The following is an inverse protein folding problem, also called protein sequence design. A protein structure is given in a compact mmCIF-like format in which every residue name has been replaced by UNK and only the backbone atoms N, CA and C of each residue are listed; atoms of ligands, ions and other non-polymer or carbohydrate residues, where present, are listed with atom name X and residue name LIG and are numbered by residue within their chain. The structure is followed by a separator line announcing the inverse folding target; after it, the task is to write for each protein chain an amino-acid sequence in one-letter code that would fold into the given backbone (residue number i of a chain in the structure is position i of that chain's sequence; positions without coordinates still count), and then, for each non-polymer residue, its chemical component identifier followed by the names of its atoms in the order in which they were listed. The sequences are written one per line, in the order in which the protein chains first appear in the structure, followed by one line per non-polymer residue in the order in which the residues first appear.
data_IF_383917162964
#
_entry.id   IF_383917162964
#
_cell.length_a   1.000
_cell.length_b   1.000
_cell.length_c   1.000
_cell.angle_alpha   90.00
_cell.angle_beta   90.00
_cell.angle_gamma   90.00
#
_symmetry.space_group_name_H-M   'P 1'
#
loop_
_entity.id
_entity.type
_entity.pdbx_description
1 polymer ?
#
# COMPACT_ATOMS: atom_id res chain seq x y z
N UNK A 1 -3.89 -9.57 -6.75
CA UNK A 1 -2.38 -9.67 -7.47
C UNK A 1 -2.06 -10.36 -8.25
N UNK A 2 -1.76 -11.86 -7.90
CA UNK A 2 -1.83 -12.91 -9.21
C UNK A 2 -2.81 -13.08 -10.10
N UNK A 3 -4.07 -13.08 -9.84
CA UNK A 3 -4.62 -13.06 -10.46
C UNK A 3 -5.22 -11.85 -11.42
N UNK A 4 -4.47 -11.16 -11.48
CA UNK A 4 -4.22 -9.31 -12.42
C UNK A 4 -3.05 -9.68 -13.23
N UNK A 5 -2.10 -9.56 -12.40
CA UNK A 5 -0.94 -9.39 -12.90
C UNK A 5 0.11 -10.94 -13.59
N UNK A 6 -0.64 -11.78 -13.62
CA UNK A 6 -0.27 -13.43 -12.91
C UNK A 6 0.47 -14.54 -12.37
N UNK A 7 0.80 -15.21 -12.71
CA UNK A 7 1.71 -16.37 -11.54
C UNK A 7 3.31 -16.43 -12.05
N UNK A 8 3.29 -15.52 -13.41
CA UNK A 8 4.60 -15.06 -13.55
C UNK A 8 5.75 -14.18 -12.49
N UNK A 9 5.08 -13.17 -11.72
CA UNK A 9 5.47 -13.15 -10.88
C UNK A 9 5.64 -13.34 -9.56
N UNK A 10 4.85 -14.52 -9.46
CA UNK A 10 5.28 -15.63 -7.87
C UNK A 10 6.89 -16.32 -7.81
N UNK A 11 7.14 -16.06 -6.81
CA UNK A 11 8.55 -17.02 -6.74
C UNK A 11 8.15 -18.18 -6.87
N UNK A 12 9.11 -19.02 -6.32
CA UNK A 12 9.21 -20.74 -5.78
C UNK A 12 8.43 -21.40 -4.67
N UNK A 13 8.95 -19.90 -3.81
CA UNK A 13 8.73 -20.18 -2.47
C UNK A 13 6.40 -20.03 -2.34
N UNK A 14 5.89 -19.46 -3.56
CA UNK A 14 5.00 -18.58 -3.56
C UNK A 14 4.83 -17.45 -2.82
N UNK A 15 6.05 -16.99 -2.35
CA UNK A 15 5.84 -15.52 -2.34
C UNK A 15 5.90 -14.33 -3.53
N UNK A 16 5.86 -13.30 -3.81
CA UNK A 16 5.90 -11.76 -4.73
C UNK A 16 7.11 -11.29 -4.83
N UNK A 17 7.42 -11.49 -6.42
CA UNK A 17 8.80 -11.07 -7.06
C UNK A 17 8.31 -9.66 -7.11
N UNK A 18 8.56 -8.67 -6.30
CA UNK A 18 8.65 -7.35 -6.73
C UNK A 18 9.52 -6.77 -7.73
N UNK A 19 10.46 -7.71 -7.65
CA UNK A 19 11.02 -6.98 -8.86
C UNK A 19 10.26 -6.98 -10.19
N UNK A 20 10.06 -8.11 -10.69
CA UNK A 20 9.08 -8.34 -12.04
C UNK A 20 7.67 -7.35 -12.01
N UNK A 21 7.49 -7.91 -10.66
CA UNK A 21 6.19 -6.67 -10.78
C UNK A 21 6.46 -5.05 -11.16
N UNK A 22 7.46 -4.89 -10.38
CA UNK A 22 7.81 -3.20 -10.19
C UNK A 22 7.90 -3.27 -11.82
N UNK A 23 9.00 -4.02 -12.50
CA UNK A 23 9.26 -3.95 -13.79
C UNK A 23 7.54 -4.19 -15.15
N UNK A 24 6.72 -4.20 -14.12
CA UNK A 24 5.40 -4.17 -14.81
C UNK A 24 4.64 -3.44 -14.88
N UNK A 25 4.89 -2.68 -13.96
CA UNK A 25 3.71 -1.16 -13.09
C UNK A 25 4.18 -0.01 -13.57
N UNK A 26 5.51 -0.24 -13.47
CA UNK A 26 6.19 0.83 -13.79
C UNK A 26 6.84 1.57 -15.22
N UNK A 27 6.17 0.56 -15.92
CA UNK A 27 6.28 0.58 -17.77
C UNK A 27 4.71 0.89 -18.19
N UNK A 28 4.32 0.75 -17.37
CA UNK A 28 2.76 0.53 -17.72
C UNK A 28 1.73 1.81 -16.49
N UNK A 29 1.30 2.90 -16.90
CA UNK A 29 0.53 3.76 -15.79
C UNK A 29 -0.83 3.43 -15.77
N UNK A 30 -1.44 2.37 -16.69
CA UNK A 30 -2.71 1.65 -16.28
C UNK A 30 -2.57 0.72 -15.23
N UNK A 31 -1.55 -0.01 -15.27
CA UNK A 31 -1.24 -1.75 -14.67
C UNK A 31 -0.99 -0.95 -12.94
N UNK A 32 0.08 0.20 -12.96
CA UNK A 32 0.17 1.16 -12.03
C UNK A 32 -1.28 1.39 -11.01
N UNK A 33 -1.97 1.95 -11.94
CA UNK A 33 -3.48 2.19 -11.29
C UNK A 33 -4.07 1.29 -11.26
N UNK A 34 -3.61 0.24 -11.45
CA UNK A 34 -4.52 -1.65 -10.94
C UNK A 34 -3.90 -1.99 -9.67
N UNK A 35 -2.51 -1.78 -9.77
CA UNK A 35 -1.68 -2.21 -8.49
C UNK A 35 -2.24 -1.35 -7.41
N UNK A 36 -2.52 0.02 -7.55
CA UNK A 36 -2.90 0.53 -6.73
C UNK A 36 -4.30 0.54 -5.96
N UNK A 37 -5.04 0.39 -6.92
CA UNK A 37 -6.40 0.34 -6.84
C UNK A 37 -6.29 -1.08 -5.90
N UNK A 38 -5.86 -2.25 -6.19
CA UNK A 38 -5.48 -3.06 -5.01
C UNK A 38 -4.96 -3.24 -4.20
N UNK A 39 -4.14 -2.29 -3.56
CA UNK A 39 -3.39 -2.58 -2.41
C UNK A 39 -3.64 -1.17 -1.42
N UNK A 40 -4.44 -0.19 -2.02
CA UNK A 40 -4.65 1.04 -1.22
C UNK A 40 -5.61 1.05 -0.27
N UNK A 41 -7.01 -0.38 -0.34
CA UNK A 41 -8.01 -0.24 0.56
C UNK A 41 -7.21 -1.15 1.97
N UNK A 42 -6.03 -2.51 1.63
CA UNK A 42 -5.51 -2.77 2.10
C UNK A 42 -4.27 -2.27 3.40
N UNK A 43 -3.73 -1.11 2.54
CA UNK A 43 -2.86 -0.38 2.98
C UNK A 43 -3.67 0.51 4.05
N UNK A 44 -4.76 1.18 3.63
CA UNK A 44 -5.57 2.09 4.97
C UNK A 44 -5.81 1.10 5.83
N UNK A 45 -6.16 -0.30 5.84
CA UNK A 45 -6.64 -0.68 6.64
C UNK A 45 -5.37 -1.13 8.04
N UNK A 46 -4.60 -1.32 7.26
CA UNK A 46 -3.20 -1.62 7.83
C UNK A 46 -2.86 -0.29 9.06
N UNK A 47 -2.86 0.81 7.87
CA UNK A 47 -2.52 1.90 8.63
C UNK A 47 -3.37 2.15 9.80
N UNK A 48 -5.19 1.93 9.78
CA UNK A 48 -5.84 2.48 10.89
C UNK A 48 -5.84 1.29 11.77
N UNK A 49 -5.54 0.37 11.52
CA UNK A 49 -4.71 -0.77 12.28
C UNK A 49 -3.99 -0.51 13.56
N UNK A 50 -2.55 -0.15 12.74
CA UNK A 50 -1.45 0.55 13.70
C UNK A 50 -1.80 1.50 14.51
N UNK A 51 -2.52 2.72 14.10
CA UNK A 51 -2.66 4.13 14.46
C UNK A 51 -3.52 3.22 15.65
N UNK A 52 -4.19 2.84 15.95
CA UNK A 52 -5.44 2.12 16.88
C UNK A 52 -4.69 1.52 17.90
N UNK A 53 -3.41 0.62 17.39
CA UNK A 53 -2.37 -0.13 18.31
C UNK A 53 -1.63 1.19 18.99
N UNK A 54 -1.09 2.29 18.44
CA UNK A 54 -0.09 2.96 19.07
C UNK A 54 -1.50 3.90 20.24
N UNK A 55 -2.41 3.89 19.65
CA UNK A 55 -3.40 4.98 20.95
C UNK A 55 -3.84 4.18 21.80
N UNK A 56 -3.81 2.33 21.71
CA UNK A 56 -4.19 1.66 22.79
C UNK A 56 -2.47 1.74 23.77
N UNK A 57 -1.19 1.82 23.33
CA UNK A 57 -0.19 1.88 24.04
C UNK A 57 0.27 3.49 24.54
N UNK A 58 -1.09 4.24 24.99
CA UNK A 58 -0.62 5.45 25.33
C UNK A 58 0.54 6.42 24.42
N UNK A 59 0.63 6.41 23.44
CA UNK A 59 1.32 7.22 22.65
C UNK A 59 0.58 8.43 21.96
N UNK A 60 1.06 9.32 21.83
CA UNK A 60 0.01 10.72 21.50
C UNK A 60 0.04 11.15 20.06
N UNK A 61 1.96 10.39 19.47
CA UNK A 61 1.74 11.16 17.87
C UNK A 61 2.20 9.57 17.30
N UNK A 62 1.48 9.99 15.79
CA UNK A 62 1.86 8.46 14.83
C UNK A 62 2.25 9.55 13.71
N UNK A 63 3.01 8.83 12.98
CA UNK A 63 3.76 9.57 12.18
C UNK A 63 3.38 8.86 10.74
N UNK A 64 2.63 9.04 9.35
CA UNK A 64 2.00 8.07 8.68
C UNK A 64 3.08 8.82 7.25
N UNK A 65 4.13 7.74 7.09
CA UNK A 65 5.13 8.32 5.88
C UNK A 65 4.57 7.44 4.64
N UNK A 66 4.14 8.29 3.51
CA UNK A 66 3.79 7.91 2.42
C UNK A 66 3.73 8.61 1.39
N UNK A 67 4.61 7.92 0.03
CA UNK A 67 4.73 8.79 -0.97
C UNK A 67 3.30 8.91 -1.69
N UNK A 68 2.36 8.34 -1.35
CA UNK A 68 0.96 8.60 -2.57
C UNK A 68 -0.55 8.86 -1.34
N UNK A 69 0.01 10.01 -0.49
CA UNK A 69 -0.52 10.25 0.54
C UNK A 69 -1.98 11.17 0.14
N UNK A 70 -2.21 11.42 -1.14
CA UNK A 70 -3.16 12.36 -1.59
C UNK A 70 -3.58 11.60 -2.56
N UNK A 71 -2.64 10.88 -3.56
CA UNK A 71 -3.50 9.99 -4.76
C UNK A 71 -3.98 8.52 -3.49
N UNK A 72 -3.76 8.46 -3.05
CA UNK A 72 -4.26 7.24 -1.53
C UNK A 72 -5.58 7.48 -1.30
N UNK A 73 -5.98 9.25 -1.46
CA UNK A 73 -7.16 9.21 -0.48
C UNK A 73 -6.45 8.87 0.77
N UNK A 74 -5.78 8.88 1.51
CA UNK A 74 -5.69 8.68 3.13
C UNK A 74 -5.57 9.89 3.38
N UNK A 75 -5.83 11.06 3.29
CA UNK A 75 -5.72 12.02 3.76
C UNK A 75 -7.03 12.24 4.81
N UNK A 76 -8.05 11.36 4.79
CA UNK A 76 -9.01 11.28 6.39
C UNK A 76 -8.44 10.46 7.44
N UNK A 77 -7.08 10.07 7.19
CA UNK A 77 -6.63 9.50 8.36
C UNK A 77 -5.60 10.21 9.34
N UNK A 78 -5.09 11.33 8.73
CA UNK A 78 -4.55 12.13 9.11
C UNK A 78 -5.23 13.52 10.28
N UNK A 79 -4.50 13.92 10.89
CA UNK A 79 -4.65 15.37 11.68
C UNK A 79 -3.97 16.25 11.30
N UNK A 80 -2.95 16.00 10.52
CA UNK A 80 -2.08 17.37 10.19
C UNK A 80 -1.25 16.59 8.43
N UNK A 81 -1.14 17.61 7.66
CA UNK A 81 -0.16 17.20 6.50
C UNK A 81 0.75 17.83 6.59
N UNK A 82 2.42 17.55 6.51
CA UNK A 82 3.76 18.03 6.85
C UNK A 82 4.41 18.31 5.98
#
# INVERSE_FOLDING_TARGET
VFDTFGDNIKRNDGTLDRKKLGEIVFNDDKKLIELNSLTHPAIKKEIIKKINNIKSNNKDIAIVDAALLIEGNFLDLVDKLV
#
